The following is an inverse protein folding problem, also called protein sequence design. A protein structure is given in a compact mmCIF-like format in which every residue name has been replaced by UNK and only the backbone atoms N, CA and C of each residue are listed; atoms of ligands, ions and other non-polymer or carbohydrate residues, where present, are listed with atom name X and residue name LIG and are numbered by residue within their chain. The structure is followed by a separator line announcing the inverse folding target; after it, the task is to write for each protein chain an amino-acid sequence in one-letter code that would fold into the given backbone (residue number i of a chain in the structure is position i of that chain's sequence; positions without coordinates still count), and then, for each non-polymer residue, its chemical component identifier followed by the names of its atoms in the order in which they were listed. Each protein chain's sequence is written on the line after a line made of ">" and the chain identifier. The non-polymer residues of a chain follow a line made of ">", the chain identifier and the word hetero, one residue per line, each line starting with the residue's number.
data_IF_493051565344
#
_entry.id   IF_493051565344
#
_cell.length_a   1.000
_cell.length_b   1.000
_cell.length_c   1.000
_cell.angle_alpha   90.00
_cell.angle_beta   90.00
_cell.angle_gamma   90.00
#
_symmetry.space_group_name_H-M   'P 1'
#
loop_
_entity.id
_entity.type
_entity.pdbx_description
1 polymer ?
#
# COMPACT_ATOMS: atom_id res chain seq x y z
N UNK A 1 26.38 -2.70 -10.90
CA UNK A 1 25.53 -1.97 -10.84
C UNK A 1 24.11 -2.04 -11.34
N UNK A 2 24.42 -1.38 -12.10
CA UNK A 2 23.10 -1.61 -13.21
C UNK A 2 22.43 -2.69 -14.04
N UNK A 3 23.27 -3.77 -14.32
CA UNK A 3 22.88 -4.87 -14.61
C UNK A 3 22.06 -5.62 -13.62
N UNK A 4 22.37 -5.68 -11.89
CA UNK A 4 21.73 -6.27 -11.46
C UNK A 4 20.42 -5.40 -11.00
N UNK A 5 20.90 -4.09 -11.01
CA UNK A 5 19.06 -3.13 -11.19
C UNK A 5 18.40 -3.78 -12.19
N UNK A 6 18.72 -3.92 -13.35
CA UNK A 6 17.72 -4.59 -14.37
C UNK A 6 17.68 -6.02 -14.34
N UNK A 7 18.36 -6.96 -13.44
CA UNK A 7 17.98 -8.00 -13.17
C UNK A 7 16.97 -8.23 -12.33
N UNK A 8 16.98 -7.31 -11.21
CA UNK A 8 15.86 -7.26 -10.29
C UNK A 8 14.28 -6.24 -10.89
N UNK A 9 14.50 -6.02 -11.91
CA UNK A 9 13.96 -4.96 -12.07
C UNK A 9 12.74 -6.02 -13.09
N UNK A 10 13.32 -6.51 -13.92
CA UNK A 10 12.90 -7.76 -14.99
C UNK A 10 12.00 -9.00 -14.06
N UNK A 11 12.72 -9.10 -12.80
CA UNK A 11 12.02 -10.34 -11.81
C UNK A 11 10.92 -9.88 -11.21
N UNK A 12 10.60 -8.49 -10.81
CA UNK A 12 9.32 -7.72 -10.55
C UNK A 12 8.48 -7.54 -11.59
N UNK A 13 8.84 -7.07 -12.53
CA UNK A 13 7.64 -6.79 -13.84
C UNK A 13 7.17 -8.04 -14.20
N UNK A 14 7.70 -9.41 -13.93
CA UNK A 14 7.61 -10.54 -14.49
C UNK A 14 6.64 -10.72 -13.26
N UNK A 15 6.92 -10.97 -12.38
CA UNK A 15 5.60 -11.10 -11.67
C UNK A 15 4.53 -10.57 -10.91
N UNK A 16 4.38 -9.25 -11.14
CA UNK A 16 3.18 -8.09 -11.91
C UNK A 16 2.38 -9.34 -12.98
N UNK A 17 3.29 -9.28 -14.17
CA UNK A 17 2.78 -9.61 -15.58
C UNK A 17 1.78 -11.05 -15.44
N UNK A 18 2.77 -12.06 -14.76
CA UNK A 18 2.28 -13.10 -14.13
C UNK A 18 0.92 -13.04 -13.34
N UNK A 19 1.18 -12.24 -12.70
CA UNK A 19 -0.01 -11.89 -11.14
C UNK A 19 -1.57 -11.56 -12.40
N UNK A 20 -1.14 -10.46 -13.30
CA UNK A 20 -2.17 -10.17 -14.19
C UNK A 20 -2.80 -11.27 -14.85
N UNK A 21 -1.83 -12.17 -15.70
CA UNK A 21 -2.70 -12.94 -16.82
C UNK A 21 -3.05 -14.14 -15.65
N UNK A 22 -2.89 -14.47 -14.40
CA UNK A 22 -3.38 -15.53 -13.86
C UNK A 22 -4.35 -15.20 -13.33
N UNK A 23 -5.00 -13.77 -13.01
CA UNK A 23 -5.96 -13.05 -12.55
C UNK A 23 -7.44 -12.77 -13.48
N UNK A 24 -6.81 -12.47 -15.25
CA UNK A 24 -7.71 -13.02 -15.90
C UNK A 24 -8.32 -14.19 -15.93
N UNK A 25 -7.25 -15.16 -15.90
CA UNK A 25 -8.15 -16.43 -15.63
C UNK A 25 -9.03 -16.59 -14.31
N UNK A 26 -8.58 -16.43 -13.31
CA UNK A 26 -8.77 -16.79 -12.15
C UNK A 26 -10.16 -15.75 -11.37
N UNK A 27 -10.28 -14.66 -12.52
CA UNK A 27 -11.54 -13.47 -11.91
C UNK A 27 -11.49 -12.92 -11.13
N UNK A 28 -9.70 -13.01 -10.48
CA UNK A 28 -9.70 -12.08 -9.25
C UNK A 28 -8.59 -11.06 -9.72
N UNK A 29 -9.00 -9.59 -10.06
CA UNK A 29 -8.40 -8.35 -9.91
C UNK A 29 -7.38 -8.62 -8.51
N UNK A 30 -6.00 -8.55 -8.74
CA UNK A 30 -4.83 -8.29 -7.36
C UNK A 30 -4.41 -6.74 -7.93
N UNK A 31 -5.37 -5.72 -7.77
CA UNK A 31 -5.35 -4.50 -7.92
C UNK A 31 -5.14 -3.94 -6.47
N UNK A 32 -4.06 -3.18 -6.19
CA UNK A 32 -4.00 -1.97 -4.76
C UNK A 32 -5.04 -1.58 -4.25
N UNK A 33 -5.17 -2.03 -2.65
CA UNK A 33 -6.30 -1.05 -2.05
C UNK A 33 -6.09 0.08 -2.22
N UNK A 34 -7.22 1.00 -3.39
CA UNK A 34 -7.43 2.51 -2.97
C UNK A 34 -8.13 2.72 -1.45
N UNK A 35 -6.88 3.67 -0.92
CA UNK A 35 -7.35 4.62 0.29
C UNK A 35 -8.93 5.15 0.32
N UNK A 36 -9.25 5.86 -0.80
CA UNK A 36 -11.25 6.07 -0.81
C UNK A 36 -12.02 4.93 -0.81
N UNK A 37 -11.50 3.83 -1.89
CA UNK A 37 -12.42 2.75 -1.30
C UNK A 37 -12.34 1.72 0.03
N UNK A 38 -11.08 2.18 0.68
CA UNK A 38 -10.70 2.07 2.46
C UNK A 38 -12.03 2.70 3.25
N UNK A 39 -12.07 3.98 2.98
CA UNK A 39 -12.96 4.87 3.62
C UNK A 39 -13.97 5.46 3.29
N UNK A 40 -14.40 4.32 2.46
CA UNK A 40 -15.89 4.48 1.63
C UNK A 40 -17.03 4.20 2.63
N UNK A 41 -18.01 4.93 3.19
CA UNK A 41 -19.08 5.02 4.16
C UNK A 41 -18.77 5.30 5.79
N UNK A 42 -17.12 5.48 5.68
CA UNK A 42 -16.45 6.35 6.89
C UNK A 42 -16.30 7.67 7.40
N UNK A 43 -16.75 7.96 8.46
CA UNK A 43 -16.17 9.62 8.46
C UNK A 43 -14.80 9.83 9.14
N UNK A 44 -14.16 10.55 8.72
CA UNK A 44 -13.21 11.13 8.96
C UNK A 44 -13.10 12.25 10.44
N UNK A 45 -12.60 11.74 11.20
CA UNK A 45 -12.33 11.83 12.31
C UNK A 45 -11.38 13.02 12.93
N UNK A 46 -10.18 12.99 12.35
CA UNK A 46 -9.23 13.48 12.45
C UNK A 46 -7.67 13.19 11.89
N UNK A 47 -6.63 14.18 11.74
CA UNK A 47 -5.67 13.60 10.93
C UNK A 47 -4.20 14.59 11.79
N UNK A 48 -3.30 13.60 12.27
CA UNK A 48 -2.29 14.29 12.49
C UNK A 48 -0.90 13.72 12.31
N UNK A 49 -0.01 14.56 12.19
CA UNK A 49 1.44 13.86 11.84
C UNK A 49 1.81 13.04 13.05
N UNK A 50 2.56 12.12 12.83
CA UNK A 50 3.12 11.11 13.70
C UNK A 50 4.51 11.15 13.49
N UNK A 51 5.41 11.98 12.30
CA UNK A 51 6.85 12.03 11.65
C UNK A 51 7.38 11.22 11.47
N UNK A 52 8.42 11.10 11.14
CA UNK A 52 9.70 9.40 10.22
C UNK A 52 9.20 8.42 11.89
N UNK A 53 9.16 7.06 10.75
CA UNK A 53 9.27 6.36 11.99
C UNK A 53 9.74 4.74 10.51
N UNK A 54 10.18 3.89 11.25
CA UNK A 54 10.37 2.35 10.52
C UNK A 54 9.06 1.93 10.46
N UNK A 55 8.39 1.44 9.19
CA UNK A 55 7.13 0.94 9.47
C UNK A 55 7.49 -0.56 8.44
N UNK A 56 7.15 -1.48 9.03
CA UNK A 56 6.82 -2.61 8.40
C UNK A 56 6.39 -2.94 6.99
N UNK A 57 7.13 -3.00 6.03
CA UNK A 57 6.70 -3.84 4.61
C UNK A 57 5.10 -4.14 3.90
N UNK A 58 5.21 -5.11 5.03
CA UNK A 58 3.95 -6.17 4.90
C UNK A 58 2.50 -5.73 5.48
N UNK A 59 2.72 -4.30 6.22
CA UNK A 59 1.90 -3.52 6.76
C UNK A 59 1.13 -2.63 6.14
N UNK A 60 1.88 -2.61 4.75
CA UNK A 60 1.91 -1.75 3.50
C UNK A 60 1.10 -2.30 2.74
N UNK A 61 -0.49 -1.70 2.56
CA UNK A 61 -1.29 -2.30 1.80
C UNK A 61 -2.56 -2.27 0.76
N UNK A 62 -1.95 -0.58 0.58
CA UNK A 62 -2.58 0.46 0.22
C UNK A 62 -1.84 1.58 -0.40
N UNK A 63 -2.53 2.05 -1.89
CA UNK A 63 -2.16 3.31 -2.29
C UNK A 63 -3.34 4.56 -1.77
N UNK A 64 -3.06 5.51 -2.08
CA UNK A 64 -4.21 6.46 -1.99
C UNK A 64 -4.45 6.96 -3.60
N UNK A 65 -3.56 6.61 -4.35
CA UNK A 65 -3.21 7.23 -5.79
C UNK A 65 -2.39 6.24 -6.70
N UNK A 66 -2.93 5.82 -7.90
CA UNK A 66 -1.92 4.87 -8.63
C UNK A 66 -2.23 3.71 -8.47
N UNK A 67 -3.15 2.96 -7.94
CA UNK A 67 -3.41 1.78 -7.44
C UNK A 67 -3.64 0.81 -8.95
N UNK A 68 -3.41 1.57 -10.06
CA UNK A 68 -3.79 0.81 -11.51
C UNK A 68 -1.88 0.75 -12.24
N UNK A 69 -0.65 1.27 -11.28
CA UNK A 69 0.48 1.31 -11.79
C UNK A 69 1.21 0.24 -10.91
N UNK A 70 0.65 -0.19 -10.34
CA UNK A 70 1.23 -1.41 -9.48
C UNK A 70 0.11 -2.53 -8.78
N UNK A 71 0.76 -3.85 -8.89
CA UNK A 71 -0.02 -4.85 -8.30
C UNK A 71 0.16 -4.72 -6.89
N UNK A 72 -0.95 -5.77 -5.98
CA UNK A 72 -0.90 -5.91 -4.60
C UNK A 72 0.49 -6.01 -3.63
N UNK A 73 1.32 -6.63 -4.61
CA UNK A 73 2.67 -6.53 -4.20
C UNK A 73 4.19 -5.52 -4.69
N UNK A 74 3.18 -4.58 -5.50
CA UNK A 74 3.88 -3.54 -5.74
C UNK A 74 4.72 -3.95 -6.62
N UNK A 75 5.19 -4.64 -7.47
CA UNK A 75 5.24 -4.81 -8.91
C UNK A 75 4.83 -4.02 -9.82
N UNK A 76 6.24 -3.69 -10.77
CA UNK A 76 5.88 -2.25 -11.64
C UNK A 76 4.64 -3.26 -11.92
N UNK A 77 3.72 -2.78 -12.86
CA UNK A 77 3.05 -3.11 -14.17
C UNK A 77 3.02 -1.93 -15.66
N UNK A 78 3.74 -1.18 -15.62
CA UNK A 78 3.92 -0.21 -16.87
C UNK A 78 5.51 0.20 -17.33
N UNK A 79 5.74 -0.97 -18.30
CA UNK A 79 6.94 -0.80 -18.52
C UNK A 79 7.79 0.60 -18.60
N UNK A 80 7.11 1.96 -19.01
CA UNK A 80 7.45 3.00 -19.07
C UNK A 80 8.12 3.40 -17.89
N UNK A 81 7.63 3.34 -16.48
CA UNK A 81 8.44 3.29 -15.32
C UNK A 81 9.58 2.68 -14.93
N UNK A 82 10.48 2.08 -16.29
CA UNK A 82 11.53 1.10 -15.71
C UNK A 82 12.73 1.87 -15.27
N UNK A 83 12.98 2.77 -16.47
CA UNK A 83 14.51 3.63 -16.06
C UNK A 83 14.31 4.67 -14.94
N UNK A 84 13.11 4.90 -14.03
CA UNK A 84 12.55 5.62 -12.79
C UNK A 84 12.83 4.89 -11.82
N UNK A 85 12.49 2.87 -12.04
CA UNK A 85 12.93 2.51 -11.06
C UNK A 85 14.32 1.33 -10.93
N UNK A 86 15.01 1.85 -12.08
CA UNK A 86 16.32 1.05 -12.26
C UNK A 86 17.36 1.73 -11.54
N UNK A 87 16.93 3.31 -11.69
CA UNK A 87 17.53 4.51 -11.06
C UNK A 87 17.72 4.63 -9.61
N UNK A 88 16.87 4.20 -9.04
CA UNK A 88 16.62 4.00 -7.74
C UNK A 88 16.99 2.64 -7.06
N UNK A 89 16.90 1.68 -7.86
CA UNK A 89 17.65 0.29 -7.84
C UNK A 89 19.21 0.50 -7.35
N UNK A 90 19.71 1.52 -8.46
CA UNK A 90 21.05 1.28 -8.75
C UNK A 90 21.27 2.35 -7.25
N UNK A 91 20.72 4.08 -6.88
CA UNK A 91 21.03 4.30 -5.69
C UNK A 91 21.38 3.52 -4.22
N UNK A 92 20.09 2.75 -4.10
CA UNK A 92 20.28 1.79 -3.13
C UNK A 92 21.17 1.02 -2.91
N UNK A 93 21.48 -0.18 -3.98
CA UNK A 93 23.20 -0.63 -4.10
C UNK A 93 23.83 -0.12 -3.84
N UNK A 94 24.03 1.21 -4.21
CA UNK A 94 25.44 2.31 -3.84
C UNK A 94 25.03 2.47 -2.69
N UNK A 95 24.24 2.08 -1.50
CA UNK A 95 24.01 2.75 -0.36
C UNK A 95 24.11 4.34 -0.22
N UNK A 96 23.08 5.21 -1.11
CA UNK A 96 22.55 5.76 -1.24
C UNK A 96 21.60 6.04 -0.09
N UNK A 97 21.23 6.46 0.82
CA UNK A 97 19.85 7.15 1.40
C UNK A 97 18.97 7.46 0.95
N UNK A 98 18.04 6.99 0.22
CA UNK A 98 16.62 7.26 -0.57
C UNK A 98 15.96 8.06 0.81
N UNK A 99 15.42 9.38 0.49
CA UNK A 99 14.41 10.06 1.18
C UNK A 99 13.02 9.12 1.91
N UNK A 100 12.72 8.89 2.92
CA UNK A 100 11.31 8.46 3.41
C UNK A 100 10.37 8.43 2.41
N UNK A 101 9.39 7.47 2.56
CA UNK A 101 8.04 7.03 1.68
C UNK A 101 7.53 7.70 2.51
N UNK A 102 5.96 8.31 1.69
CA UNK A 102 5.34 9.51 2.78
C UNK A 102 3.88 8.14 2.63
N UNK A 103 3.27 7.77 3.97
CA UNK A 103 2.63 6.96 4.41
C UNK A 103 1.22 7.56 4.63
N UNK A 104 0.24 6.76 4.63
CA UNK A 104 -1.49 7.70 5.23
C UNK A 104 -1.83 6.34 6.13
N UNK A 105 -1.53 6.06 7.56
CA UNK A 105 -1.91 5.13 8.69
C UNK A 105 -3.74 5.49 8.72
N UNK A 106 -4.30 4.25 8.59
CA UNK A 106 -5.89 4.10 9.05
C UNK A 106 -6.10 2.89 9.56
N UNK A 107 -6.23 3.25 10.81
CA UNK A 107 -6.38 1.38 12.32
C UNK A 107 -5.28 1.15 12.17
N UNK A 108 -5.14 -0.03 11.59
CA UNK A 108 -3.69 -1.16 11.82
C UNK A 108 -3.24 -0.84 10.11
N UNK A 109 -3.15 -0.11 9.11
CA UNK A 109 -3.13 -0.59 7.70
C UNK A 109 -2.49 1.08 6.92
N UNK A 110 -1.57 0.98 6.27
CA UNK A 110 -0.60 1.87 5.52
C UNK A 110 -1.04 1.69 4.38
N UNK A 111 -1.42 2.76 4.01
CA UNK A 111 -1.69 3.16 2.59
C UNK A 111 -0.45 4.36 1.71
N UNK A 112 0.18 3.99 0.86
CA UNK A 112 1.29 4.90 0.28
C UNK A 112 0.74 6.09 -0.33
N UNK A 113 1.00 7.05 0.10
CA UNK A 113 0.53 8.28 -0.62
C UNK A 113 1.83 8.69 -1.48
N UNK A 114 3.24 8.27 -0.81
CA UNK A 114 4.14 8.81 -2.38
C UNK A 114 5.68 8.06 -2.36
N UNK A 115 5.78 7.84 -3.00
CA UNK A 115 7.10 6.48 -3.13
C UNK A 115 6.95 5.10 -3.22
N UNK A 116 6.05 4.80 -4.48
CA UNK A 116 5.85 3.42 -4.65
C UNK A 116 6.53 3.03 -5.36
N UNK A 117 7.39 3.98 -6.26
CA UNK A 117 8.94 2.80 -6.66
C UNK A 117 9.92 2.57 -5.80
N UNK A 118 9.75 3.50 -4.72
CA UNK A 118 11.18 2.74 -3.75
C UNK A 118 10.62 2.04 -2.95
N UNK A 119 9.09 1.93 -2.21
CA UNK A 119 9.03 0.80 -1.91
C UNK A 119 8.90 -0.57 -2.44
N UNK A 120 8.77 -0.63 -3.76
CA UNK A 120 8.80 -1.58 -4.78
C UNK A 120 10.02 -2.12 -4.78
N UNK A 121 11.00 -1.04 -5.10
CA UNK A 121 12.51 -1.22 -4.94
C UNK A 121 13.25 -2.20 -3.76
N UNK A 122 12.32 -1.67 -2.80
CA UNK A 122 12.61 -2.43 -1.29
C UNK A 122 11.94 -3.62 -0.71
N UNK A 123 10.63 -4.09 -1.62
CA UNK A 123 10.36 -5.43 -1.95
C UNK A 123 11.06 -6.47 -2.46
N UNK A 124 11.68 -5.60 -3.74
CA UNK A 124 11.93 -6.94 -4.54
C UNK A 124 13.00 -6.71 -3.99
N UNK A 125 13.70 -6.05 -3.30
CA UNK A 125 15.49 -6.45 -2.68
C UNK A 125 15.06 -7.26 -1.27
N UNK A 126 13.52 -7.80 -1.13
CA UNK A 126 13.34 -8.46 0.58
C UNK A 126 13.32 -8.13 1.66
N UNK A 127 13.70 -6.49 2.16
CA UNK A 127 13.71 -5.41 2.90
C UNK A 127 12.13 -5.52 3.54
N UNK A 128 12.49 -6.05 4.85
CA UNK A 128 11.52 -6.09 5.74
C UNK A 128 11.00 -4.48 6.46
N UNK A 129 11.18 -3.91 6.26
CA UNK A 129 10.86 -2.35 6.63
C UNK A 129 11.41 -1.11 6.48
N UNK A 130 10.81 -0.48 5.79
CA UNK A 130 11.29 1.22 5.33
C UNK A 130 11.08 2.19 6.11
N UNK A 131 11.68 3.14 5.97
CA UNK A 131 11.78 5.12 6.76
C UNK A 131 10.57 5.31 6.04
N UNK A 132 9.12 5.83 6.79
CA UNK A 132 8.23 6.57 6.03
C UNK A 132 8.11 7.88 6.99
N UNK A 133 7.53 8.85 6.48
CA UNK A 133 6.62 10.03 7.16
C UNK A 133 5.26 9.64 7.25
N UNK A 134 4.67 9.62 8.51
CA UNK A 134 3.54 8.77 8.40
C UNK A 134 2.56 10.13 9.21
N UNK A 135 1.68 10.33 8.33
CA UNK A 135 0.46 10.96 8.74
C UNK A 135 -0.55 10.00 9.39
N UNK A 136 -1.64 10.05 10.49
CA UNK A 136 -2.22 9.25 10.49
C UNK A 136 -3.54 9.63 10.73
N UNK A 137 -4.49 8.69 10.28
CA UNK A 137 -6.11 9.24 10.24
C UNK A 137 -7.28 8.82 10.56
N UNK A 138 -7.77 9.12 11.80
CA UNK A 138 -8.62 8.56 12.68
C UNK A 138 -10.26 8.75 11.71
N UNK A 139 -10.65 7.90 12.01
CA UNK A 139 -11.83 7.47 11.38
C UNK A 139 -12.96 7.16 12.22
N UNK A 140 -14.19 7.55 11.99
CA UNK A 140 -14.88 7.36 13.12
C UNK A 140 -15.48 5.75 13.40
N UNK A 141 -15.53 4.80 13.80
CA UNK A 141 -15.82 3.54 13.46
C UNK A 141 -17.65 3.81 12.96
N UNK A 142 -17.32 2.53 12.41
CA UNK A 142 -18.95 2.62 11.10
C UNK A 142 -19.51 2.57 12.23
N UNK A 143 -20.83 3.76 11.83
CA UNK A 143 -21.69 2.92 13.15
C UNK A 143 -22.34 1.33 12.42
N UNK A 144 -21.86 0.76 14.39
CA UNK A 144 -23.18 -0.38 14.01
C UNK A 144 -24.52 0.40 14.64
N UNK A 145 -25.19 0.45 13.27
CA UNK A 145 -26.49 0.02 13.20
C UNK A 145 -27.24 -0.55 14.63
N UNK A 146 -27.58 -0.13 15.52
CA UNK A 146 -28.51 0.06 16.23
C UNK A 146 -28.49 -1.78 16.54
N UNK A 147 -28.17 -1.82 17.69
CA UNK A 147 -28.24 -2.74 18.55
C UNK A 147 -28.94 -1.84 20.00
N UNK A 148 -29.90 -0.70 19.68
CA UNK A 148 -30.64 -0.70 20.86
C UNK A 148 -31.84 -1.65 20.74
N UNK A 149 -31.29 -2.56 21.28
CA UNK A 149 -32.44 -3.65 21.73
C UNK A 149 -33.37 -2.68 22.82
N UNK A 150 -34.75 -2.65 22.18
CA UNK A 150 -35.96 -2.07 22.20
C UNK A 150 -36.62 -3.27 23.23
N UNK A 151 -36.07 -3.32 24.07
CA UNK A 151 -36.51 -4.54 25.61
C UNK A 151 -37.93 -3.74 25.65
N UNK A 152 -38.61 -4.15 25.22
CA UNK A 152 -40.62 -4.05 25.55
C UNK A 152 -40.99 -5.16 25.42
N UNK A 153 -40.52 -6.05 26.51
CA UNK A 153 -41.39 -6.97 26.88
C UNK A 153 -42.40 -6.89 27.18
N UNK A 154 -43.30 -7.22 26.37
CA UNK A 154 -44.90 -7.67 26.49
C UNK A 154 -45.19 -9.19 26.92
N UNK A 155 -45.56 -9.49 28.04
CA UNK A 155 -46.35 -10.60 28.30
C UNK A 155 -46.20 -10.29 29.72
N UNK A 156 -47.88 -10.49 30.41
CA UNK A 156 -48.86 -11.33 30.48
C UNK A 156 -49.40 -11.23 31.56
N UNK A 157 -51.09 -11.72 31.80
CA UNK A 157 -51.34 -11.74 32.75
C UNK A 157 -51.76 -10.52 33.83
#
# INVERSE_FOLDING_TARGET
>A
MIEKAQQLYQRAAWKGQAGLVWGKLSGRTRALLSLKTALAGQRLAGRHRSGTQVVPVEQIRGSVDRSHDFDQNFNPLQVHTEQRWINLAVAWLAGVTLPPVTLIQVGERYFVEDGHHRLSVARALGQSFIDAEVTVWEVWPERQADLAVCWCGATGS
#
